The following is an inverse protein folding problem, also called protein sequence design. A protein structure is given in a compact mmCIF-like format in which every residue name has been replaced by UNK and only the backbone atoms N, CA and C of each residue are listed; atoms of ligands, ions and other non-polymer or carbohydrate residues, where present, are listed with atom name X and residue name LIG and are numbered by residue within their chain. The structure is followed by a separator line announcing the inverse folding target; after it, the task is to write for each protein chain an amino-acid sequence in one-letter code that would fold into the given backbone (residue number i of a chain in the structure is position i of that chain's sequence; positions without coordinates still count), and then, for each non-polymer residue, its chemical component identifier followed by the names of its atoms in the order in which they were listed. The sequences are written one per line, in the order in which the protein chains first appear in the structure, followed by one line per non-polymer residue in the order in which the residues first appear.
data_IF_628196486843
#
_entry.id   IF_628196486843
#
_cell.length_a   1.000
_cell.length_b   1.000
_cell.length_c   1.000
_cell.angle_alpha   90.00
_cell.angle_beta   90.00
_cell.angle_gamma   90.00
#
_symmetry.space_group_name_H-M   'P 1'
#
loop_
_entity.id
_entity.type
_entity.pdbx_description
1 polymer ?
#
# COMPACT_ATOMS: atom_id res chain seq x y z
N UNK A 1 9.77 8.06 -21.58
CA UNK A 1 9.46 6.50 -20.13
C UNK A 1 8.38 5.97 -20.94
N UNK A 2 8.59 5.25 -21.46
CA UNK A 2 7.77 4.10 -22.57
C UNK A 2 6.42 3.82 -21.58
N UNK A 3 5.38 4.29 -21.64
CA UNK A 3 4.22 3.05 -21.07
C UNK A 3 4.30 1.56 -21.22
N UNK A 4 4.67 0.61 -20.43
CA UNK A 4 4.53 -0.31 -20.33
C UNK A 4 2.86 -1.17 -20.34
N UNK A 5 2.42 -1.43 -22.11
CA UNK A 5 1.58 -2.20 -21.98
C UNK A 5 1.71 -3.38 -21.67
N UNK A 6 0.76 -3.61 -19.84
CA UNK A 6 0.62 -4.56 -19.30
C UNK A 6 -0.60 -5.19 -20.12
N UNK A 7 -0.46 -6.23 -20.87
CA UNK A 7 -1.76 -7.00 -21.33
C UNK A 7 -1.68 -7.93 -20.05
N UNK A 8 -2.82 -7.70 -19.60
CA UNK A 8 -3.57 -8.92 -18.01
C UNK A 8 -5.08 -9.56 -19.23
N UNK A 9 -4.81 -10.78 -19.02
CA UNK A 9 -6.32 -11.36 -19.17
C UNK A 9 -6.57 -11.97 -18.15
N UNK A 10 -8.01 -11.04 -18.10
CA UNK A 10 -9.15 -10.87 -17.29
C UNK A 10 -10.17 -12.04 -17.71
N UNK A 11 -10.79 -12.93 -16.68
CA UNK A 11 -11.52 -13.67 -16.55
C UNK A 11 -12.86 -12.98 -16.96
N UNK A 12 -13.90 -13.79 -17.69
CA UNK A 12 -14.67 -12.60 -18.56
C UNK A 12 -16.29 -12.28 -17.00
N UNK A 13 -15.81 -13.05 -16.11
CA UNK A 13 -16.81 -11.75 -15.13
C UNK A 13 -16.18 -10.48 -14.46
N UNK A 14 -14.56 -10.60 -14.72
CA UNK A 14 -14.07 -9.42 -14.23
C UNK A 14 -13.98 -8.46 -15.41
N UNK A 15 -13.73 -9.07 -16.76
CA UNK A 15 -14.07 -8.01 -17.71
C UNK A 15 -15.12 -7.09 -17.79
N UNK A 16 -16.30 -7.87 -17.73
CA UNK A 16 -17.68 -7.48 -17.37
C UNK A 16 -17.93 -6.27 -16.43
N UNK A 17 -17.65 -6.58 -15.26
CA UNK A 17 -17.44 -5.89 -13.88
C UNK A 17 -16.37 -4.38 -14.34
N UNK A 18 -15.51 -4.52 -14.82
CA UNK A 18 -14.34 -3.42 -15.44
C UNK A 18 -15.13 -2.83 -16.39
N UNK A 19 -15.90 -3.44 -17.07
CA UNK A 19 -17.14 -2.31 -18.35
C UNK A 19 -17.94 -1.76 -17.82
N UNK A 20 -19.04 -2.64 -16.63
CA UNK A 20 -19.28 -1.58 -16.21
C UNK A 20 -18.90 -0.54 -15.25
N UNK A 21 -17.97 -0.52 -14.64
CA UNK A 21 -17.60 0.44 -14.30
C UNK A 21 -16.72 1.40 -14.98
N UNK A 22 -16.44 1.17 -16.29
CA UNK A 22 -16.08 2.18 -17.07
C UNK A 22 -17.38 3.24 -17.64
N UNK A 23 -18.34 1.90 -17.78
CA UNK A 23 -19.65 2.51 -18.43
C UNK A 23 -20.46 3.53 -17.80
N UNK A 24 -20.38 3.03 -16.25
CA UNK A 24 -21.19 4.11 -15.62
C UNK A 24 -20.54 5.53 -15.07
N UNK A 25 -19.24 5.45 -14.95
CA UNK A 25 -18.39 6.53 -14.45
C UNK A 25 -17.66 7.27 -15.52
N UNK A 26 -18.09 6.95 -16.41
CA UNK A 26 -16.94 8.19 -17.49
C UNK A 26 -15.93 8.53 -17.02
N UNK A 27 -15.43 8.27 -15.83
CA UNK A 27 -13.88 9.02 -15.20
C UNK A 27 -12.89 8.13 -15.71
N UNK A 28 -13.02 7.28 -16.34
CA UNK A 28 -11.40 6.11 -16.46
C UNK A 28 -11.96 6.24 -18.84
N UNK A 29 -10.56 6.72 -18.75
CA UNK A 29 -11.05 6.44 -20.40
C UNK A 29 -10.69 5.25 -20.91
N UNK A 30 -10.40 3.75 -20.29
CA UNK A 30 -9.63 3.12 -20.62
C UNK A 30 -9.98 1.82 -19.22
N UNK A 31 -10.52 0.99 -19.69
CA UNK A 31 -10.11 -1.01 -18.71
C UNK A 31 -8.81 -0.89 -18.08
N UNK A 32 -7.59 -0.41 -19.19
CA UNK A 32 -5.83 -0.23 -18.36
C UNK A 32 -5.67 0.84 -17.21
N UNK A 33 -6.71 1.55 -17.23
CA UNK A 33 -6.25 3.09 -16.21
C UNK A 33 -6.96 2.60 -15.35
N UNK A 34 -8.71 2.16 -15.28
CA UNK A 34 -8.52 1.70 -14.01
C UNK A 34 -8.21 0.57 -13.59
N UNK A 35 -7.79 -0.37 -14.11
CA UNK A 35 -6.70 -1.64 -13.30
C UNK A 35 -5.44 -0.66 -12.93
N UNK A 36 -5.03 0.03 -13.83
CA UNK A 36 -3.70 0.57 -13.16
C UNK A 36 -3.99 1.15 -11.67
N UNK A 37 -4.65 2.36 -11.83
CA UNK A 37 -5.07 2.71 -10.04
C UNK A 37 -5.82 2.09 -9.41
N UNK A 38 -6.26 0.68 -9.77
CA UNK A 38 -6.45 -0.65 -8.38
C UNK A 38 -5.41 -1.45 -8.25
N UNK A 39 -4.50 -1.06 -9.10
CA UNK A 39 -2.70 -1.85 -8.93
C UNK A 39 -2.28 -0.90 -8.20
N UNK A 40 -2.01 0.24 -8.40
CA UNK A 40 -1.11 1.58 -7.37
C UNK A 40 -2.37 1.47 -6.45
N UNK A 41 -3.71 1.37 -6.04
CA UNK A 41 -4.34 1.60 -4.80
C UNK A 41 -3.49 -0.10 -3.39
N UNK A 42 -3.44 -0.95 -4.20
CA UNK A 42 -3.53 -2.17 -3.55
C UNK A 42 -1.64 -1.98 -3.43
N UNK A 43 -1.09 -1.17 -4.00
CA UNK A 43 0.63 -1.23 -3.23
C UNK A 43 0.80 -0.61 -2.22
N UNK A 44 -0.61 0.67 -2.59
CA UNK A 44 -0.52 1.56 -1.46
C UNK A 44 -0.89 0.71 -0.20
N UNK A 45 -2.05 -0.01 -0.03
CA UNK A 45 -2.25 -0.91 0.91
C UNK A 45 -1.26 -1.62 1.40
N UNK A 46 -0.68 -2.79 0.43
CA UNK A 46 0.83 -3.52 0.59
C UNK A 46 1.69 -2.99 1.36
N UNK A 47 2.39 -1.78 0.96
CA UNK A 47 3.16 -1.13 1.76
C UNK A 47 3.18 -0.82 3.44
N UNK A 48 1.58 -0.58 3.86
CA UNK A 48 1.17 -0.63 4.88
C UNK A 48 1.00 -2.13 5.99
N UNK A 49 0.32 -2.88 5.52
CA UNK A 49 0.69 -4.32 5.66
C UNK A 49 1.97 -4.94 5.88
N UNK A 50 2.72 -4.85 5.27
CA UNK A 50 3.67 -5.40 5.01
C UNK A 50 4.89 -4.22 6.39
N UNK A 51 4.15 -3.32 6.59
CA UNK A 51 5.19 -2.32 7.93
C UNK A 51 4.42 -3.01 9.46
N UNK A 52 3.03 -3.43 9.21
CA UNK A 52 2.55 -3.78 10.11
C UNK A 52 2.75 -5.41 10.67
N UNK A 53 3.06 -5.98 8.95
CA UNK A 53 3.43 -7.46 9.47
C UNK A 53 4.94 -7.27 9.85
N UNK A 54 5.83 -6.63 9.57
CA UNK A 54 7.22 -6.48 10.48
C UNK A 54 7.04 -6.04 11.40
N UNK A 55 6.43 -5.13 12.24
CA UNK A 55 6.11 -4.57 13.55
C UNK A 55 5.77 -5.83 14.07
N UNK A 56 4.59 -6.91 14.28
CA UNK A 56 4.17 -7.98 14.65
C UNK A 56 5.06 -9.06 14.54
N UNK A 57 6.05 -8.90 13.77
CA UNK A 57 6.76 -9.71 13.96
C UNK A 57 8.19 -9.09 14.50
N UNK A 58 8.51 -7.91 14.92
CA UNK A 58 9.33 -7.42 15.55
C UNK A 58 8.98 -7.17 17.21
N UNK A 59 7.83 -7.98 17.72
CA UNK A 59 7.65 -8.13 18.63
C UNK A 59 6.49 -6.85 19.44
N UNK A 60 5.48 -6.96 20.21
CA UNK A 60 4.80 -5.52 21.41
C UNK A 60 6.14 -5.03 22.18
N UNK A 61 6.60 -4.20 22.32
CA UNK A 61 7.66 -3.21 23.19
C UNK A 61 6.57 -2.79 24.55
N UNK A 62 6.51 -3.82 25.65
CA UNK A 62 5.98 -3.28 26.89
C UNK A 62 6.52 -2.49 27.41
N UNK A 63 7.17 -1.26 26.89
CA UNK A 63 7.98 0.01 27.51
C UNK A 63 7.19 0.68 27.73
N UNK A 64 7.01 1.67 28.75
CA UNK A 64 6.47 2.66 29.55
C UNK A 64 6.96 3.69 28.59
N UNK A 65 6.01 4.84 28.10
CA UNK A 65 6.38 6.27 27.49
C UNK A 65 7.14 6.90 28.31
N UNK A 66 6.89 6.57 29.28
CA UNK A 66 8.57 7.90 30.34
C UNK A 66 9.37 6.49 30.60
N UNK A 67 9.90 5.73 30.00
CA UNK A 67 11.01 4.80 30.08
C UNK A 67 11.25 5.03 28.49
N UNK A 68 10.74 5.22 27.46
CA UNK A 68 11.45 5.21 26.72
C UNK A 68 12.25 6.65 26.35
N UNK A 69 11.47 7.80 26.64
CA UNK A 69 11.99 9.18 27.00
C UNK A 69 13.19 9.22 27.91
N UNK A 70 13.59 8.49 28.77
CA UNK A 70 14.36 8.08 29.30
C UNK A 70 15.40 7.63 29.00
N UNK A 71 15.32 6.53 27.99
CA UNK A 71 16.36 5.94 27.08
C UNK A 71 17.15 6.71 26.21
N UNK A 72 15.91 7.40 25.34
CA UNK A 72 16.51 8.72 24.22
C UNK A 72 17.03 9.43 24.55
N UNK A 73 16.98 10.24 25.73
CA UNK A 73 17.83 11.22 26.12
C UNK A 73 19.07 10.72 26.67
N UNK A 74 19.18 9.06 27.03
CA UNK A 74 20.86 9.24 27.46
C UNK A 74 21.18 8.35 26.20
N UNK A 75 20.18 8.34 25.16
CA UNK A 75 21.55 7.54 23.99
C UNK A 75 21.72 8.98 22.86
N UNK A 76 20.87 9.96 23.39
CA UNK A 76 21.41 11.53 22.82
C UNK A 76 22.65 12.28 23.35
N UNK A 77 22.96 11.67 24.87
CA UNK A 77 23.74 12.42 25.57
C UNK A 77 24.94 11.35 25.79
N UNK A 78 24.73 10.23 25.26
CA UNK A 78 26.17 9.39 24.99
C UNK A 78 26.64 9.56 23.61
N UNK A 79 25.84 10.24 22.86
CA UNK A 79 26.20 10.31 20.65
C UNK A 79 26.60 11.90 20.60
N UNK A 80 27.27 12.50 21.76
CA UNK A 80 27.53 13.83 21.96
C UNK A 80 28.91 13.93 22.11
#
# INVERSE_FOLDING_TARGET
MARQSISISLSQPNDEWLQQQVGAGAEYSSKSELINELIRNTRHAEALNQKLLAAEQSGFTSQSPIGMLQEFKRDLANSG
#
